data_IF_407844433795
#
_entry.id   IF_407844433795
#
_cell.length_a   1.000
_cell.length_b   1.000
_cell.length_c   1.000
_cell.angle_alpha   90.00
_cell.angle_beta   90.00
_cell.angle_gamma   90.00
#
_symmetry.space_group_name_H-M   'P 1'
#
loop_
_entity.id
_entity.type
_entity.pdbx_description
1 polymer ?
#
# COMPACT_ATOMS: atom_id res chain seq x y z
N UNK A 1 -13.58 18.90 8.33
CA UNK A 1 -13.44 18.16 7.61
C UNK A 1 -13.85 16.68 8.34
N UNK A 2 -14.48 16.01 7.67
CA UNK A 2 -14.46 14.18 8.34
C UNK A 2 -13.64 13.72 8.24
N UNK A 3 -13.84 12.67 9.53
CA UNK A 3 -12.92 11.58 10.39
C UNK A 3 -13.63 10.56 9.24
N UNK A 4 -12.50 9.74 8.72
CA UNK A 4 -12.80 8.35 8.22
C UNK A 4 -11.68 7.39 8.61
N UNK A 5 -11.50 6.38 9.03
CA UNK A 5 -10.83 5.17 9.40
C UNK A 5 -10.64 4.00 7.94
N UNK A 6 -9.57 3.47 8.19
CA UNK A 6 -8.95 2.79 6.88
C UNK A 6 -7.89 1.69 7.39
N UNK A 7 -7.98 0.54 6.68
CA UNK A 7 -6.79 -0.03 7.15
C UNK A 7 -5.57 0.17 7.12
N UNK A 8 -4.78 -0.44 7.80
CA UNK A 8 -3.50 0.05 7.82
C UNK A 8 -2.18 -1.41 7.71
N UNK A 9 -1.01 -1.22 6.67
CA UNK A 9 -0.56 -2.14 5.88
C UNK A 9 0.16 -2.86 7.05
N UNK A 10 0.85 -2.30 8.52
CA UNK A 10 1.22 -3.51 9.84
C UNK A 10 0.52 -3.42 10.67
N UNK A 11 -0.62 -3.77 10.22
CA UNK A 11 -1.94 -4.24 11.34
C UNK A 11 -2.30 -2.50 12.21
N UNK A 12 -3.88 -1.97 12.70
CA UNK A 12 -4.22 -1.35 12.80
C UNK A 12 -5.26 -0.39 11.85
N UNK A 13 -5.20 0.50 12.14
CA UNK A 13 -5.97 2.00 11.70
C UNK A 13 -4.95 2.80 11.38
N UNK A 14 -5.65 3.62 10.29
CA UNK A 14 -5.27 4.70 10.03
C UNK A 14 -6.26 5.64 10.23
N UNK A 15 -6.52 6.90 10.38
CA UNK A 15 -7.67 8.22 10.21
C UNK A 15 -7.26 9.02 9.53
N UNK A 16 -8.41 9.75 8.28
CA UNK A 16 -7.91 10.80 7.16
C UNK A 16 -8.80 11.74 7.54
N UNK A 17 -8.13 13.06 7.83
CA UNK A 17 -9.60 13.65 7.45
C UNK A 17 -9.51 13.98 5.99
N UNK A 18 -11.16 14.07 5.57
CA UNK A 18 -11.79 14.09 4.11
C UNK A 18 -12.64 15.29 4.29
N UNK A 19 -12.25 16.09 2.94
CA UNK A 19 -13.05 17.31 3.06
C UNK A 19 -14.02 17.01 1.30
N UNK A 20 -15.33 16.51 1.80
CA UNK A 20 -15.81 15.95 0.60
C UNK A 20 -15.97 17.22 -0.50
N UNK A 21 -16.48 18.70 0.23
CA UNK A 21 -16.70 19.87 -0.43
C UNK A 21 -15.89 20.19 -1.53
N UNK A 22 -14.25 19.78 -0.37
CA UNK A 22 -13.29 20.54 -1.28
C UNK A 22 -12.48 19.60 -1.80
N UNK A 23 -12.81 18.29 -2.49
CA UNK A 23 -12.94 17.34 -2.88
C UNK A 23 -10.92 16.79 -2.41
N UNK A 24 -11.00 17.22 -0.98
CA UNK A 24 -9.63 16.99 -0.62
C UNK A 24 -9.34 16.12 0.68
N UNK A 25 -7.71 15.54 0.82
CA UNK A 25 -7.79 14.91 1.98
C UNK A 25 -6.22 15.26 2.28
N UNK A 26 -6.61 15.27 3.84
CA UNK A 26 -5.15 15.49 4.75
C UNK A 26 -4.29 14.41 5.23
N UNK A 27 -3.52 14.04 4.86
CA UNK A 27 -2.64 13.11 5.44
C UNK A 27 -1.78 13.72 5.95
N UNK A 28 -1.39 13.15 7.37
CA UNK A 28 -0.34 13.25 8.39
C UNK A 28 0.70 12.45 7.83
N UNK A 29 1.67 12.50 8.71
CA UNK A 29 3.00 12.23 7.88
C UNK A 29 3.15 10.84 7.78
N UNK A 30 3.63 10.18 6.76
CA UNK A 30 3.65 8.54 6.07
C UNK A 30 1.99 7.81 5.80
N UNK A 31 0.55 8.70 6.10
CA UNK A 31 -0.42 7.95 6.50
C UNK A 31 -0.63 7.34 4.59
N UNK A 32 -0.12 8.37 4.10
CA UNK A 32 -0.77 7.66 2.75
C UNK A 32 0.09 6.36 2.27
N UNK A 33 1.19 6.37 2.64
CA UNK A 33 2.10 5.27 2.33
C UNK A 33 1.68 4.26 2.95
N UNK A 34 1.43 4.32 4.46
CA UNK A 34 0.86 3.41 5.53
C UNK A 34 -0.54 2.32 5.51
N UNK A 35 -1.92 3.31 4.17
CA UNK A 35 -2.79 2.75 4.14
C UNK A 35 -2.42 0.90 3.12
N UNK A 36 -3.32 0.62 3.67
CA UNK A 36 -3.19 -0.79 3.05
C UNK A 36 -3.74 -1.39 1.97
N UNK A 37 -3.76 -1.93 0.76
CA UNK A 37 -4.36 -2.06 -0.18
C UNK A 37 -5.71 -2.37 -0.10
N UNK A 38 -6.14 -2.94 0.77
CA UNK A 38 -8.21 -3.16 1.33
C UNK A 38 -8.34 -1.48 1.87
N UNK A 39 -7.57 -0.72 2.73
CA UNK A 39 -7.74 0.53 2.76
C UNK A 39 -8.13 1.67 1.11
N UNK A 40 -6.78 1.45 0.88
CA UNK A 40 -6.88 1.81 -0.63
C UNK A 40 -8.37 1.47 -1.46
N UNK A 41 -8.93 -0.20 -1.62
CA UNK A 41 -10.15 -0.05 -2.14
C UNK A 41 -11.01 0.59 -1.39
N UNK A 42 -11.30 0.54 -0.57
CA UNK A 42 -12.38 1.49 0.65
C UNK A 42 -12.75 3.05 0.17
N UNK A 43 -11.32 3.54 0.61
CA UNK A 43 -11.20 4.86 0.39
C UNK A 43 -11.12 5.40 -1.19
N UNK A 44 -10.78 4.43 -2.05
CA UNK A 44 -11.37 4.67 -3.74
C UNK A 44 -13.07 5.06 -3.84
N UNK A 45 -13.54 3.60 -2.99
CA UNK A 45 -15.25 3.43 -2.91
C UNK A 45 -15.47 4.74 -2.27
N UNK A 46 -15.63 5.01 -1.41
CA UNK A 46 -15.75 6.17 -0.49
C UNK A 46 -15.83 7.33 -1.21
N UNK A 47 -14.49 7.57 -1.65
CA UNK A 47 -14.16 9.15 -2.77
C UNK A 47 -15.43 9.14 -4.36
N UNK A 48 -15.67 7.35 -4.73
CA UNK A 48 -16.75 7.63 -5.71
C UNK A 48 -17.87 7.92 -5.62
N UNK A 49 -17.99 7.57 -4.03
CA UNK A 49 -19.77 8.08 -3.53
C UNK A 49 -20.27 9.43 -3.68
N UNK A 50 -19.07 9.75 -3.57
CA UNK A 50 -19.44 11.37 -3.22
C UNK A 50 -18.82 12.11 -4.30
N UNK A 51 -18.53 11.75 -5.41
CA UNK A 51 -17.86 12.19 -6.55
C UNK A 51 -18.54 13.67 -7.64
N UNK A 52 -20.20 13.21 -7.41
CA UNK A 52 -21.17 13.93 -7.85
C UNK A 52 -21.20 15.43 -6.71
N UNK A 53 -20.75 15.36 -5.58
CA UNK A 53 -21.24 16.54 -4.46
C UNK A 53 -20.60 17.73 -5.65
N UNK A 54 -20.98 19.40 -5.29
CA UNK A 54 -20.65 20.50 -5.45
C UNK A 54 -19.62 20.75 -4.87
N UNK A 55 -18.43 20.69 -6.24
CA UNK A 55 -17.23 21.12 -5.61
C UNK A 55 -17.28 22.90 -5.43
N UNK A 56 -16.51 22.76 -4.16
CA UNK A 56 -16.42 23.90 -3.80
C UNK A 56 -14.19 24.49 -3.69
N UNK A 57 -14.67 25.56 -4.65
CA UNK A 57 -12.93 25.91 -5.05
C UNK A 57 -11.81 25.62 -4.01
N UNK A 58 -10.76 25.40 -3.96
CA UNK A 58 -9.95 26.07 -2.74
C UNK A 58 -9.70 27.41 -2.83
N UNK A 59 -9.67 27.93 -1.41
CA UNK A 59 -8.51 29.35 -0.90
C UNK A 59 -7.30 29.30 -1.83
N UNK A 60 -7.15 30.38 -2.10
CA UNK A 60 -5.60 30.95 -2.52
C UNK A 60 -4.50 30.73 -1.84
N UNK A 61 -4.59 30.50 -0.67
CA UNK A 61 -3.73 30.30 0.59
C UNK A 61 -4.28 28.86 1.41
N UNK A 62 -3.35 27.77 1.33
CA UNK A 62 -4.20 26.54 2.19
C UNK A 62 -2.77 26.50 3.16
N UNK A 63 -4.11 26.51 4.57
CA UNK A 63 -2.98 26.68 5.98
C UNK A 63 -2.74 25.16 6.61
N UNK A 64 -2.13 24.41 7.24
CA UNK A 64 -2.28 23.67 8.05
C UNK A 64 -2.91 23.58 9.04
N UNK A 65 -3.61 22.64 8.88
CA UNK A 65 -4.63 22.54 10.55
C UNK A 65 -3.99 22.17 11.39
N UNK A 66 -2.79 21.98 11.49
CA UNK A 66 -1.76 21.91 13.24
C UNK A 66 -1.02 22.68 13.61
N UNK A 67 -0.73 23.48 12.52
CA UNK A 67 0.34 25.25 12.97
C UNK A 67 -0.23 26.39 12.30
N UNK A 68 -1.40 26.31 11.29
CA UNK A 68 -1.72 27.40 10.86
C UNK A 68 -1.14 27.96 9.47
N UNK A 69 0.66 27.45 9.64
CA UNK A 69 1.25 27.75 8.73
C UNK A 69 1.01 27.63 6.89
N UNK A 70 1.05 28.13 5.94
CA UNK A 70 0.99 28.32 4.48
C UNK A 70 1.62 27.10 4.15
N UNK A 71 0.71 26.25 3.45
CA UNK A 71 1.27 25.12 2.83
C UNK A 71 1.50 25.56 1.68
N UNK A 72 2.77 25.03 1.36
CA UNK A 72 4.11 24.67 0.53
C UNK A 72 3.50 24.08 -0.92
N UNK A 73 3.47 24.16 -2.23
CA UNK A 73 3.48 23.48 -3.51
C UNK A 73 4.19 22.40 -3.65
N UNK A 74 3.88 21.10 -3.80
CA UNK A 74 4.85 20.31 -3.80
C UNK A 74 4.17 19.26 -5.32
N UNK A 75 5.71 18.57 -5.99
CA UNK A 75 4.93 17.78 -7.09
C UNK A 75 6.09 16.50 -6.84
N UNK A 76 5.28 15.22 -6.88
CA UNK A 76 6.09 14.18 -6.83
C UNK A 76 5.53 13.16 -7.93
N UNK A 77 6.24 12.30 -7.99
CA UNK A 77 6.45 11.02 -9.28
C UNK A 77 5.95 9.99 -9.23
N UNK A 78 5.35 9.48 -9.72
CA UNK A 78 4.81 7.74 -9.73
C UNK A 78 5.01 7.14 -10.89
N UNK A 79 4.70 5.80 -10.70
CA UNK A 79 4.68 5.20 -12.29
C UNK A 79 4.07 5.82 -13.43
N UNK A 80 3.04 5.92 -13.04
CA UNK A 80 1.68 7.01 -13.98
C UNK A 80 1.87 8.49 -14.09
N UNK A 81 3.03 9.23 -13.68
CA UNK A 81 3.18 10.68 -13.99
C UNK A 81 3.55 11.14 -12.83
N UNK A 82 3.33 12.50 -12.80
CA UNK A 82 3.46 13.70 -11.93
C UNK A 82 1.74 13.62 -11.08
N UNK A 83 2.00 14.03 -9.92
CA UNK A 83 0.69 14.75 -8.64
C UNK A 83 1.48 15.83 -7.96
N UNK A 84 0.41 16.18 -8.06
CA UNK A 84 0.35 17.84 -7.03
C UNK A 84 -0.21 17.22 -5.99
N UNK A 85 0.44 18.23 -4.32
CA UNK A 85 0.10 18.39 -3.22
C UNK A 85 0.67 19.82 -2.88
N UNK A 86 0.22 19.75 -1.29
CA UNK A 86 0.45 20.81 -0.38
C UNK A 86 0.89 20.38 0.66
N UNK A 87 1.98 20.60 1.14
CA UNK A 87 3.07 20.18 2.18
C UNK A 87 3.27 21.04 3.67
N UNK A 88 2.99 20.75 4.48
CA UNK A 88 3.52 21.48 5.55
C UNK A 88 4.56 22.11 5.67
N UNK A 89 5.60 22.80 5.52
CA UNK A 89 6.66 23.42 6.16
C UNK A 89 7.32 22.40 7.26
N UNK A 90 6.58 22.24 8.52
CA UNK A 90 6.45 22.09 9.47
C UNK A 90 6.72 20.05 9.62
N UNK A 91 6.50 19.76 8.34
CA UNK A 91 6.34 18.36 8.66
C UNK A 91 4.91 17.55 9.15
N UNK A 92 4.00 18.33 9.37
CA UNK A 92 2.81 17.82 9.85
C UNK A 92 1.84 17.04 9.07
N UNK A 93 2.03 17.12 7.63
CA UNK A 93 1.48 16.40 7.02
C UNK A 93 1.36 17.19 5.49
N UNK A 94 0.70 16.68 5.06
CA UNK A 94 0.19 17.05 3.56
C UNK A 94 -1.25 16.80 2.91
N UNK A 95 -1.84 18.15 2.13
CA UNK A 95 -2.81 18.05 1.54
C UNK A 95 -2.79 17.61 0.04
N UNK A 96 -3.89 16.80 -0.76
CA UNK A 96 -3.78 16.11 -1.55
C UNK A 96 -4.75 16.20 -1.63
N UNK A 97 -5.56 16.18 -3.35
CA UNK A 97 -6.69 16.44 -3.93
C UNK A 97 -7.37 14.79 -4.16
N UNK A 98 -8.24 14.61 -4.09
CA UNK A 98 -8.83 13.51 -4.71
C UNK A 98 -8.39 13.08 -6.00
N UNK A 99 -7.68 13.93 -7.24
CA UNK A 99 -7.58 13.52 -8.30
C UNK A 99 -5.87 12.61 -7.95
N UNK A 100 -5.31 14.12 -6.76
CA UNK A 100 -3.82 13.67 -6.72
C UNK A 100 -3.95 12.24 -5.92
N UNK A 101 -4.79 11.65 -5.14
CA UNK A 101 -4.96 10.17 -4.61
C UNK A 101 -4.77 9.18 -5.47
N UNK A 102 -5.72 9.48 -6.36
CA UNK A 102 -6.11 8.58 -7.42
C UNK A 102 -4.91 8.53 -8.24
N UNK A 103 -4.52 9.91 -8.93
CA UNK A 103 -2.83 9.59 -9.06
C UNK A 103 -1.76 8.78 -9.04
N UNK A 104 -1.80 8.90 -7.37
CA UNK A 104 -1.02 8.64 -6.39
C UNK A 104 -0.87 6.83 -6.43
N UNK A 105 -1.64 6.43 -6.49
CA UNK A 105 -2.03 5.20 -6.14
C UNK A 105 -2.75 4.48 -7.72
N UNK A 106 -2.71 5.54 -9.10
CA UNK A 106 -3.12 4.96 -10.45
C UNK A 106 -4.27 4.27 -10.88
N UNK A 107 -5.24 4.82 -10.13
CA UNK A 107 -6.65 4.70 -10.61
C UNK A 107 -7.16 5.30 -12.24
N UNK A 108 -5.86 6.64 -12.45
CA UNK A 108 -5.89 7.88 -13.03
C UNK A 108 -4.79 7.88 -13.97
N UNK A 109 -4.77 8.29 -15.26
CA UNK A 109 -3.74 8.44 -15.77
C UNK A 109 -3.52 10.27 -16.35
N UNK A 110 -2.39 10.41 -16.81
CA UNK A 110 -2.43 11.87 -17.39
C UNK A 110 -2.57 11.77 -19.15
N UNK A 111 -3.28 12.75 -19.44
CA UNK A 111 -3.80 12.38 -20.68
C UNK A 111 -2.24 13.36 -21.28
N UNK A 112 -2.08 12.21 -22.70
CA UNK A 112 -1.24 12.74 -23.21
C UNK A 112 -1.35 13.90 -24.26
N UNK A 113 -0.28 14.79 -24.87
CA UNK A 113 -0.32 15.41 -26.44
C UNK A 113 -1.08 15.40 -27.03
N UNK A 114 -1.44 14.42 -27.94
CA UNK A 114 -2.33 14.21 -29.03
C UNK A 114 -3.92 14.26 -28.69
N UNK A 115 -3.98 13.13 -26.79
CA UNK A 115 -5.27 13.08 -26.58
C UNK A 115 -5.66 14.82 -25.89
N UNK A 116 -4.83 15.45 -25.50
CA UNK A 116 -5.57 16.99 -24.96
C UNK A 116 -5.75 17.28 -26.12
N UNK A 117 -4.95 17.48 -27.48
CA UNK A 117 -5.71 17.99 -28.66
C UNK A 117 -6.43 17.79 -29.12
N UNK A 118 -7.22 16.51 -29.55
CA UNK A 118 -8.04 16.15 -29.88
C UNK A 118 -9.29 16.46 -28.65
N UNK A 119 -8.93 16.29 -27.50
CA UNK A 119 -10.01 16.72 -26.33
C UNK A 119 -10.34 18.45 -26.34
N UNK A 120 -9.17 19.19 -27.18
CA UNK A 120 -9.43 20.74 -26.98
C UNK A 120 -10.55 21.14 -28.50
N UNK A 121 -10.51 19.89 -29.34
CA UNK A 121 -11.38 20.34 -30.19
C UNK A 121 -12.80 20.30 -29.67
N UNK A 122 -13.44 19.58 -28.35
CA UNK A 122 -14.51 19.29 -28.37
C UNK A 122 -14.63 20.49 -26.98
N UNK A 123 -14.08 20.76 -26.13
CA UNK A 123 -13.74 21.22 -24.78
C UNK A 123 -12.64 22.27 -24.63
N UNK A 124 -13.02 23.72 -24.79
CA UNK A 124 -11.82 24.56 -24.23
C UNK A 124 -11.15 24.89 -22.89
N UNK A 125 -12.23 24.57 -22.25
CA UNK A 125 -12.18 24.75 -20.73
C UNK A 125 -12.89 24.00 -19.59
N UNK A 126 -11.57 23.39 -19.23
CA UNK A 126 -12.06 22.23 -18.01
C UNK A 126 -11.96 22.61 -17.12
N UNK A 127 -12.92 22.10 -15.86
CA UNK A 127 -12.25 22.56 -14.39
C UNK A 127 -11.01 21.63 -13.76
N UNK A 128 -10.26 22.33 -13.46
CA UNK A 128 -9.50 21.08 -12.93
C UNK A 128 -9.83 20.63 -11.47
N UNK A 129 -9.13 19.71 -11.38
CA UNK A 129 -9.95 18.20 -10.63
C UNK A 129 -9.07 17.95 -9.28
N UNK A 130 -7.73 19.33 -9.53
CA UNK A 130 -7.33 19.75 -7.96
C UNK A 130 -8.05 20.69 -7.38
N UNK A 131 -8.04 21.51 -7.70
CA UNK A 131 -8.48 23.04 -7.44
C UNK A 131 -10.20 23.29 -7.76
N UNK A 132 -10.58 23.43 -8.48
CA UNK A 132 -11.64 23.57 -9.28
C UNK A 132 -11.62 25.03 -10.16
N UNK A 133 -10.11 25.33 -10.59
CA UNK A 133 -10.38 26.52 -10.72
C UNK A 133 -10.34 25.93 -12.79
N UNK A 134 -10.69 26.99 -13.50
CA UNK A 134 -10.68 26.76 -15.02
C UNK A 134 -9.44 26.94 -15.56
N UNK A 135 -8.89 25.96 -16.63
CA UNK A 135 -7.87 25.23 -17.19
C UNK A 135 -7.93 25.35 -19.03
N UNK A 136 -7.94 26.27 -19.23
CA UNK A 136 -7.79 26.56 -20.77
C UNK A 136 -6.78 25.37 -21.44
N UNK A 137 -7.49 24.52 -21.77
CA UNK A 137 -6.72 23.26 -21.98
C UNK A 137 -5.72 23.16 -24.00
N UNK A 138 -6.43 24.19 -24.40
CA UNK A 138 -5.53 24.37 -25.65
C UNK A 138 -3.90 24.81 -25.56
N UNK A 139 -3.74 25.76 -24.23
CA UNK A 139 -2.99 26.20 -24.05
C UNK A 139 -1.91 25.61 -22.79
N UNK A 140 -2.49 24.87 -21.83
CA UNK A 140 -2.09 24.27 -20.28
C UNK A 140 -2.28 23.00 -20.30
N UNK A 141 -0.96 21.77 -20.23
CA UNK A 141 -1.15 20.79 -20.03
C UNK A 141 -1.55 20.79 -18.11
N UNK A 142 -1.56 21.88 -17.48
CA UNK A 142 -1.28 21.99 -15.94
C UNK A 142 -2.01 22.99 -15.72
N UNK A 143 -2.86 22.72 -14.71
CA UNK A 143 -3.49 23.72 -13.81
C UNK A 143 -2.69 25.14 -13.30
N UNK A 144 -2.57 26.06 -13.68
CA UNK A 144 -1.78 27.34 -13.78
C UNK A 144 -2.04 27.75 -12.11
N UNK A 145 -3.33 27.50 -11.46
CA UNK A 145 -3.25 27.84 -9.75
C UNK A 145 -2.69 27.00 -8.99
N UNK A 146 -2.91 25.58 -9.54
CA UNK A 146 -2.49 24.55 -8.39
C UNK A 146 -1.33 23.39 -8.88
N UNK A 147 -1.27 23.62 -10.12
CA UNK A 147 -0.28 23.21 -10.86
C UNK A 147 -0.32 22.02 -10.95
N UNK A 148 -1.73 21.22 -10.75
CA UNK A 148 -2.21 19.49 -10.95
C UNK A 148 -2.54 19.30 -12.47
N UNK A 149 -1.50 18.14 -12.98
CA UNK A 149 -1.73 17.56 -14.24
C UNK A 149 -3.03 17.65 -14.57
N UNK A 150 -3.42 17.51 -15.94
CA UNK A 150 -4.74 17.37 -16.34
C UNK A 150 -4.72 16.02 -16.19
N UNK A 151 -5.67 14.98 -15.95
CA UNK A 151 -6.00 13.60 -15.50
C UNK A 151 -6.98 13.20 -15.97
N UNK A 152 -7.19 11.90 -16.57
CA UNK A 152 -8.72 11.59 -16.74
C UNK A 152 -8.52 10.18 -16.38
N UNK A 153 -10.35 9.69 -15.81
CA UNK A 153 -10.82 8.35 -15.48
C UNK A 153 -10.60 7.56 -16.64
N UNK A 154 -9.56 6.91 -16.35
CA UNK A 154 -9.20 5.64 -17.45
C UNK A 154 -9.98 4.53 -17.06
N UNK A 155 -11.07 4.03 -17.66
CA UNK A 155 -11.33 2.34 -17.68
C UNK A 155 -10.32 1.21 -17.01
N UNK A 156 -9.77 1.36 -18.41
CA UNK A 156 -8.32 0.33 -18.27
C UNK A 156 -7.51 0.61 -16.78
N UNK A 157 -6.84 1.95 -16.66
CA UNK A 157 -6.18 2.57 -15.46
C UNK A 157 -6.89 2.00 -14.04
N UNK A 158 -8.40 2.24 -13.88
CA UNK A 158 -9.09 1.69 -12.55
C UNK A 158 -9.38 0.32 -12.22
N UNK A 159 -9.78 -0.45 -13.60
CA UNK A 159 -9.65 -2.20 -13.68
C UNK A 159 -8.12 -2.49 -13.15
N UNK A 160 -7.35 -1.76 -13.83
CA UNK A 160 -5.85 -2.20 -13.44
C UNK A 160 -5.33 -2.14 -11.93
N UNK A 161 -6.08 -0.92 -11.20
CA UNK A 161 -5.48 -0.35 -9.88
C UNK A 161 -6.42 -1.30 -9.25
N UNK A 162 -7.57 -1.60 -9.51
CA UNK A 162 -8.55 -2.45 -8.95
C UNK A 162 -8.58 -4.00 -8.90
N UNK A 163 -7.68 -4.81 -9.52
CA UNK A 163 -7.10 -6.01 -9.74
C UNK A 163 -5.73 -5.87 -8.79
N UNK A 164 -5.04 -4.62 -9.25
CA UNK A 164 -3.45 -4.95 -8.71
C UNK A 164 -3.98 -4.85 -7.23
N UNK A 165 -4.75 -3.86 -6.57
CA UNK A 165 -4.92 -3.68 -5.20
C UNK A 165 -5.65 -4.99 -4.63
N UNK A 166 -6.53 -5.52 -5.05
CA UNK A 166 -7.59 -6.91 -4.64
C UNK A 166 -6.19 -7.99 -4.19
N UNK A 167 -5.74 -8.55 -5.33
CA UNK A 167 -4.58 -9.49 -5.45
C UNK A 167 -3.47 -9.27 -3.93
N UNK A 168 -3.53 -7.73 -3.66
CA UNK A 168 -2.21 -7.65 -3.06
C UNK A 168 -3.04 -7.17 -1.70
N UNK A 169 -4.28 -7.48 -1.23
CA UNK A 169 -5.26 -7.26 -0.22
C UNK A 169 -5.30 -9.25 -0.19
N UNK A 170 -5.41 -9.82 -0.80
CA UNK A 170 -5.38 -11.47 -0.70
C UNK A 170 -4.15 -12.37 0.00
N UNK A 171 -3.17 -11.11 -0.75
CA UNK A 171 -1.81 -12.07 -0.34
C UNK A 171 -1.68 -10.89 0.75
N UNK A 172 -1.69 -10.23 1.68
CA UNK A 172 -1.94 -9.56 2.73
C UNK A 172 -2.31 -10.49 3.64
N UNK A 173 -4.03 -10.65 3.35
CA UNK A 173 -4.98 -11.34 4.11
C UNK A 173 -3.99 -13.10 4.71
N UNK A 174 -3.14 -13.91 3.81
CA UNK A 174 -2.81 -14.80 3.79
C UNK A 174 -1.29 -14.53 4.55
N UNK A 175 -0.76 -13.28 4.77
CA UNK A 175 0.53 -12.92 5.18
C UNK A 175 0.13 -12.35 6.66
N UNK A 176 -0.96 -13.07 7.36
CA UNK A 176 -1.21 -12.92 8.53
C UNK A 176 0.41 -12.69 9.67
N UNK A 177 0.54 -12.23 10.47
CA UNK A 177 1.80 -12.07 11.39
C UNK A 177 1.89 -13.19 12.57
N UNK A 178 0.42 -13.21 12.97
CA UNK A 178 0.16 -14.40 13.73
C UNK A 178 0.35 -15.79 13.21
N UNK A 179 -0.11 -16.04 12.01
CA UNK A 179 0.13 -17.02 11.16
C UNK A 179 1.28 -17.56 10.87
N UNK A 180 2.28 -16.37 10.48
CA UNK A 180 3.72 -16.12 9.96
C UNK A 180 4.79 -16.85 11.57
N UNK A 181 4.31 -16.46 13.04
CA UNK A 181 4.94 -16.64 13.76
C UNK A 181 4.22 -18.05 14.44
N UNK A 182 2.81 -18.47 14.35
CA UNK A 182 2.43 -19.77 14.61
C UNK A 182 3.49 -21.02 13.01
N UNK A 183 3.86 -20.43 12.13
CA UNK A 183 4.82 -21.30 11.49
C UNK A 183 6.00 -21.73 11.88
N UNK A 184 6.15 -20.40 12.38
CA UNK A 184 7.67 -20.38 12.80
C UNK A 184 8.01 -21.13 13.85
N UNK A 185 7.12 -21.10 14.72
CA UNK A 185 6.92 -21.62 16.04
C UNK A 185 6.85 -23.23 15.77
N UNK A 186 5.97 -23.32 14.90
CA UNK A 186 5.67 -25.05 14.28
C UNK A 186 6.88 -25.59 13.63
N UNK A 187 7.96 -24.74 12.95
CA UNK A 187 8.63 -25.14 12.18
C UNK A 187 10.41 -25.29 13.53
N UNK A 188 10.01 -24.52 14.62
CA UNK A 188 10.99 -24.61 15.36
C UNK A 188 10.59 -26.32 16.18
N UNK A 189 9.74 -26.19 16.47
CA UNK A 189 8.81 -27.52 17.09
C UNK A 189 9.28 -28.89 16.16
N UNK A 190 9.09 -29.00 14.95
CA UNK A 190 9.67 -29.75 14.02
C UNK A 190 11.37 -30.34 14.52
N UNK A 191 11.73 -29.41 14.02
CA UNK A 191 13.26 -29.42 15.15
C UNK A 191 13.42 -29.75 15.53
N UNK A 192 13.00 -29.39 17.04
CA UNK A 192 13.09 -30.46 18.46
C UNK A 192 13.11 -31.63 18.23
N UNK A 193 11.93 -31.62 17.42
CA UNK A 193 11.53 -33.41 17.19
C UNK A 193 12.31 -33.77 16.69
N UNK A 194 12.89 -33.54 15.59
CA UNK A 194 14.27 -34.71 14.69
C UNK A 194 15.29 -34.37 15.55
N UNK A 195 15.99 -33.54 16.21
CA UNK A 195 17.00 -33.59 16.89
C UNK A 195 16.78 -35.05 18.29
N UNK A 196 15.56 -34.65 18.56
CA UNK A 196 15.33 -35.96 19.79
C UNK A 196 14.99 -37.62 18.91
N UNK A 197 14.79 -37.61 17.77
CA UNK A 197 14.53 -38.72 16.71
C UNK A 197 16.03 -39.00 16.33
N UNK A 198 16.60 -38.00 16.06
CA UNK A 198 18.41 -38.62 16.03
C UNK A 198 18.69 -38.89 16.94
N UNK A 199 18.88 -38.29 18.52
CA UNK A 199 19.67 -38.64 19.37
C UNK A 199 19.29 -40.06 19.82
N UNK A 200 17.70 -40.52 19.89
CA UNK A 200 17.09 -41.82 19.79
C UNK A 200 17.72 -42.69 19.49
N UNK A 201 17.62 -42.44 17.25
CA UNK A 201 18.22 -43.43 16.99
C UNK A 201 19.84 -43.41 17.13
N UNK A 202 20.73 -42.56 17.47
CA UNK A 202 21.67 -42.78 17.70
C UNK A 202 22.01 -43.69 18.93
N UNK A 203 21.41 -43.63 20.05
CA UNK A 203 21.45 -44.15 21.28
C UNK A 203 21.09 -45.98 20.72
N UNK A 204 20.15 -45.87 20.10
CA UNK A 204 19.97 -47.69 19.66
C UNK A 204 20.85 -48.05 18.91
N UNK A 205 21.41 -47.19 17.53
CA UNK A 205 22.82 -47.81 17.14
C UNK A 205 23.87 -48.34 17.98
N UNK A 206 23.53 -47.32 18.81
CA UNK A 206 25.00 -47.31 19.97
C UNK A 206 25.09 -48.72 20.65
N UNK A 207 23.47 -48.89 21.22
CA UNK A 207 23.14 -50.02 22.14
C UNK A 207 23.13 -51.32 20.84
N UNK A 208 22.75 -51.44 19.68
CA UNK A 208 22.77 -52.44 18.84
C UNK A 208 24.43 -52.75 18.85
N UNK A 209 25.18 -51.77 18.42
CA UNK A 209 26.99 -52.22 18.71
C UNK A 209 27.26 -52.94 19.85
N UNK A 210 27.25 -52.53 21.01
CA UNK A 210 27.08 -52.98 22.35
C UNK A 210 27.08 -54.45 22.15
N UNK A 211 25.79 -55.00 21.77
CA UNK A 211 25.25 -56.28 22.31
C UNK A 211 26.01 -57.17 21.19
N UNK A 212 26.68 -56.92 20.12
CA UNK A 212 26.81 -57.62 18.61
C UNK A 212 28.52 -57.78 19.18
N UNK A 213 29.18 -56.92 19.86
CA UNK A 213 30.84 -56.87 20.96
C UNK A 213 30.33 -58.23 21.78
N UNK A 214 29.27 -57.89 22.54
CA UNK A 214 29.44 -58.91 23.89
C UNK A 214 28.76 -60.39 23.56
N UNK A 215 28.02 -60.71 22.15
CA UNK A 215 27.66 -62.03 21.58
C UNK A 215 28.91 -62.20 20.75
N UNK A 216 30.03 -61.66 20.00
CA UNK A 216 31.03 -61.90 19.15
C UNK A 216 32.19 -62.40 20.38
N UNK A 217 32.08 -62.12 21.49
CA UNK A 217 33.37 -62.73 22.59
C UNK A 217 32.63 -63.72 23.17
N UNK A 218 31.42 -64.06 23.30
CA UNK A 218 30.75 -65.27 23.80
C UNK A 218 31.19 -66.37 22.61
N UNK A 219 30.83 -66.21 21.42
CA UNK A 219 31.37 -67.15 20.01
C UNK A 219 32.74 -67.18 20.05
N UNK A 220 34.05 -66.37 19.76
CA UNK A 220 35.21 -67.17 20.55
C UNK A 220 35.61 -67.44 21.55
N UNK A 221 34.75 -67.62 22.38
CA UNK A 221 35.12 -68.73 24.11
C UNK A 221 34.56 -69.58 24.20
N UNK A 222 34.20 -70.10 22.73
CA UNK A 222 33.26 -71.22 22.88
C UNK A 222 34.17 -72.30 22.02
N UNK A 223 34.54 -71.50 20.83
CA UNK A 223 35.93 -71.57 19.95
C UNK A 223 37.39 -72.56 20.38
N UNK A 224 37.82 -71.29 21.62
CA UNK A 224 38.65 -71.93 22.48
C UNK A 224 38.63 -72.77 23.61
N UNK A 225 37.80 -73.44 23.54
CA UNK A 225 37.29 -74.06 24.83
C UNK A 225 36.90 -75.85 24.29
N UNK A 226 38.02 -76.23 22.84
CA UNK A 226 37.64 -77.32 22.47
C UNK A 226 39.60 -77.81 22.15
#
# INVERSE_FOLDING_TARGET
MEVHRFKRQLHGEITLDICFPCQGIWFDNFESAQLAPAGILELFRLLHEHHDQLRQPWRDALQCPRCNERLLHGLDRTRNGHFAYHRCPQKHGRFNSFSAFMQEKGFVRQLNGAEIEEMAKQVQVIRCSGCGAPVDIRRENTCSHCRSPIVILDPDAVRDALAGYGEKTKRQERTDPHAFADALLANERLKSQSALEHRKSKSILESDITDLVIGGVETVWNLLRR
#
